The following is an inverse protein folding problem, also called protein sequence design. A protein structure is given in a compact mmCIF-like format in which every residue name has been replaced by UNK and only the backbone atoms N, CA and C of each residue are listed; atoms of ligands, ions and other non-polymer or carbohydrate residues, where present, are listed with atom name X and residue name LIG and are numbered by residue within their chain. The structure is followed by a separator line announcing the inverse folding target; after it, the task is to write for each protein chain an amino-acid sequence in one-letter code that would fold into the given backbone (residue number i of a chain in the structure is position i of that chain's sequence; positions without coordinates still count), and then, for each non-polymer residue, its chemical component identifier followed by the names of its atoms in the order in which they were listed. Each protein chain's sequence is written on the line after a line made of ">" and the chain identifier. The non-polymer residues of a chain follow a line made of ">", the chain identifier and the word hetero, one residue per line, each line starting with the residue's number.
data_IF_646769347799
#
_entry.id   IF_646769347799
#
_cell.length_a   1.000
_cell.length_b   1.000
_cell.length_c   1.000
_cell.angle_alpha   90.00
_cell.angle_beta   90.00
_cell.angle_gamma   90.00
#
_symmetry.space_group_name_H-M   'P 1'
#
loop_
_entity.id
_entity.type
_entity.pdbx_description
1 polymer ?
#
# COMPACT_ATOMS: atom_id res chain seq x y z
N UNK A 1 13.16 -14.70 13.99
CA UNK A 1 12.16 -15.67 14.75
C UNK A 1 11.85 -17.12 14.67
N UNK A 2 11.23 -17.59 16.46
CA UNK A 2 10.99 -18.69 16.37
C UNK A 2 10.25 -19.38 16.30
N UNK A 3 9.69 -20.92 15.66
CA UNK A 3 8.42 -21.41 15.50
C UNK A 3 8.14 -21.75 17.04
N UNK A 4 6.52 -21.90 16.88
CA UNK A 4 6.15 -22.73 17.56
C UNK A 4 4.96 -23.94 17.60
N UNK A 5 5.28 -25.17 17.80
CA UNK A 5 4.51 -26.08 17.18
C UNK A 5 3.27 -26.22 18.08
N UNK A 6 2.68 -25.39 18.68
CA UNK A 6 1.54 -25.64 19.96
C UNK A 6 0.46 -24.72 19.19
N UNK A 7 0.82 -24.15 17.90
CA UNK A 7 -0.40 -23.12 17.92
C UNK A 7 -1.80 -23.81 17.74
N UNK A 8 -3.02 -23.22 17.47
CA UNK A 8 -4.24 -23.18 16.99
C UNK A 8 -4.45 -22.86 15.82
N UNK A 9 -5.22 -23.46 15.18
CA UNK A 9 -5.96 -23.15 13.84
C UNK A 9 -6.36 -21.58 14.24
N UNK A 10 -6.43 -20.45 13.30
CA UNK A 10 -6.88 -19.43 13.32
C UNK A 10 -8.24 -19.75 12.60
N UNK A 11 -9.08 -19.41 13.23
CA UNK A 11 -10.83 -19.47 12.36
C UNK A 11 -11.42 -18.10 12.80
N UNK A 12 -11.76 -16.99 11.42
CA UNK A 12 -12.32 -15.65 10.89
C UNK A 12 -13.41 -15.61 10.64
N UNK A 13 -14.26 -14.69 11.39
CA UNK A 13 -15.70 -14.23 11.10
C UNK A 13 -15.24 -13.26 10.08
N UNK A 14 -16.13 -13.23 9.09
CA UNK A 14 -15.56 -11.68 7.89
C UNK A 14 -16.92 -11.08 7.52
N UNK A 15 -17.03 -10.05 7.96
CA UNK A 15 -18.32 -8.89 7.11
C UNK A 15 -17.70 -8.37 6.30
N UNK A 16 -18.79 -7.88 4.81
CA UNK A 16 -18.44 -7.28 3.83
C UNK A 16 -19.08 -6.68 3.08
N UNK A 17 -19.19 -5.07 3.01
CA UNK A 17 -20.00 -4.10 2.89
C UNK A 17 -19.36 -3.31 1.40
N UNK A 18 -20.23 -2.73 0.83
CA UNK A 18 -19.91 -2.25 -0.25
C UNK A 18 -21.09 -0.95 -1.06
N UNK A 19 -20.13 0.44 -1.29
CA UNK A 19 -21.26 1.10 -1.60
C UNK A 19 -21.21 1.52 -3.55
N UNK A 20 -21.57 1.48 -4.29
CA UNK A 20 -20.92 1.78 -5.65
C UNK A 20 -21.77 2.62 -6.41
N UNK A 21 -21.42 3.75 -6.81
CA UNK A 21 -22.42 4.80 -7.63
C UNK A 21 -21.11 4.64 -8.94
N UNK A 22 -21.92 4.78 -10.48
CA UNK A 22 -21.37 4.91 -11.39
C UNK A 22 -22.32 5.73 -12.58
N UNK A 23 -21.66 6.38 -13.51
CA UNK A 23 -22.38 6.82 -14.25
C UNK A 23 -21.58 7.15 -15.23
N UNK A 24 -22.12 7.49 -16.45
CA UNK A 24 -21.23 8.17 -18.08
C UNK A 24 -19.50 8.38 -17.23
N UNK A 25 -20.10 9.52 -16.70
CA UNK A 25 -18.39 10.40 -16.30
C UNK A 25 -17.58 9.85 -14.40
N UNK A 26 -18.48 8.85 -13.95
CA UNK A 26 -18.18 9.30 -12.11
C UNK A 26 -18.14 7.79 -11.99
N UNK A 27 -17.31 7.65 -11.65
CA UNK A 27 -17.38 6.24 -11.00
C UNK A 27 -16.44 5.59 -9.48
N UNK A 28 -17.35 6.04 -8.32
CA UNK A 28 -16.49 5.31 -7.15
C UNK A 28 -17.00 4.52 -6.23
N UNK A 29 -16.62 3.93 -5.44
CA UNK A 29 -17.05 2.65 -4.82
C UNK A 29 -15.81 2.25 -3.39
N UNK A 30 -16.76 2.74 -2.43
CA UNK A 30 -16.35 2.71 -1.20
C UNK A 30 -16.08 0.71 -0.42
N UNK A 31 -15.56 0.75 -0.55
CA UNK A 31 -15.63 -0.94 0.22
C UNK A 31 -15.16 -1.15 1.90
N UNK A 32 -15.92 -1.71 2.42
CA UNK A 32 -15.20 -2.26 3.89
C UNK A 32 -15.51 -3.73 4.26
N UNK A 33 -14.37 -4.35 5.11
CA UNK A 33 -14.11 -5.35 5.67
C UNK A 33 -14.35 -5.22 6.83
N UNK A 34 -14.73 -5.96 7.84
CA UNK A 34 -14.20 -6.44 9.15
C UNK A 34 -14.08 -7.64 9.35
N UNK A 35 -13.13 -8.08 10.43
CA UNK A 35 -12.82 -9.73 10.45
C UNK A 35 -12.96 -9.59 11.94
N UNK A 36 -13.37 -10.93 12.60
CA UNK A 36 -12.98 -11.49 14.01
C UNK A 36 -11.98 -12.29 13.91
N UNK A 37 -10.91 -13.07 14.46
CA UNK A 37 -10.38 -13.65 14.25
C UNK A 37 -9.70 -14.10 15.58
N UNK A 38 -10.27 -15.38 15.70
CA UNK A 38 -10.04 -16.15 17.24
C UNK A 38 -8.38 -17.12 16.71
N UNK A 39 -7.90 -17.31 17.70
CA UNK A 39 -6.87 -17.84 18.07
C UNK A 39 -5.58 -17.28 16.99
N UNK A 40 -6.05 -15.75 17.05
CA UNK A 40 -4.66 -14.93 16.10
C UNK A 40 -3.18 -15.03 16.12
N UNK A 41 -2.45 -15.35 15.16
CA UNK A 41 -1.26 -16.12 15.27
C UNK A 41 0.04 -14.80 14.73
N UNK A 42 0.28 -14.02 15.93
CA UNK A 42 0.92 -13.07 15.73
C UNK A 42 2.83 -13.44 16.78
N UNK A 43 3.54 -12.89 15.97
CA UNK A 43 5.45 -12.75 16.73
C UNK A 43 5.23 -11.78 17.74
N UNK A 44 4.95 -12.63 19.25
CA UNK A 44 5.87 -11.52 20.25
C UNK A 44 7.12 -11.60 20.17
N UNK A 45 7.18 -10.34 20.90
CA UNK A 45 8.88 -9.92 21.26
C UNK A 45 9.30 -10.92 22.25
N UNK A 46 10.18 -11.86 22.62
CA UNK A 46 10.18 -12.65 23.71
C UNK A 46 11.83 -11.79 24.79
N UNK A 47 11.53 -11.15 25.95
CA UNK A 47 13.11 -10.86 26.66
C UNK A 47 13.80 -11.99 26.74
N UNK A 48 15.08 -11.37 27.40
CA UNK A 48 15.98 -12.31 27.50
C UNK A 48 17.17 -13.08 26.00
N UNK A 49 16.70 -13.42 24.91
CA UNK A 49 17.18 -13.19 24.00
C UNK A 49 17.82 -12.07 23.20
N UNK A 50 19.31 -12.62 22.65
CA UNK A 50 19.89 -11.45 21.87
C UNK A 50 19.41 -11.95 20.14
N UNK A 51 19.57 -10.99 19.56
CA UNK A 51 18.70 -11.68 18.34
C UNK A 51 19.87 -11.80 17.52
N UNK A 52 20.49 -12.45 16.63
CA UNK A 52 21.40 -13.02 15.68
C UNK A 52 21.94 -12.30 14.83
N UNK A 53 20.35 -11.23 14.29
CA UNK A 53 20.66 -10.55 13.29
C UNK A 53 21.30 -9.21 13.31
N UNK A 54 22.05 -8.47 12.68
CA UNK A 54 22.56 -7.30 12.86
C UNK A 54 21.14 -6.09 12.80
N UNK A 55 21.00 -5.04 13.92
CA UNK A 55 20.06 -4.00 13.65
C UNK A 55 18.64 -4.92 14.43
N UNK A 56 18.49 -6.06 14.61
CA UNK A 56 17.47 -7.02 15.57
C UNK A 56 17.12 -6.35 16.37
N UNK A 57 15.52 -5.67 17.00
CA UNK A 57 15.37 -5.30 17.79
C UNK A 57 14.38 -6.01 19.13
N UNK A 58 15.02 -7.61 19.24
CA UNK A 58 14.55 -8.29 20.08
C UNK A 58 14.30 -9.75 19.13
N UNK A 59 14.57 -10.55 19.92
CA UNK A 59 13.78 -12.15 18.93
C UNK A 59 12.30 -12.44 19.02
N UNK A 60 11.73 -12.57 17.89
CA UNK A 60 10.44 -12.87 18.03
C UNK A 60 9.71 -14.20 18.03
N UNK A 61 8.58 -14.55 18.89
CA UNK A 61 8.46 -16.48 18.89
C UNK A 61 6.70 -16.01 18.20
N UNK A 62 6.35 -16.87 17.78
CA UNK A 62 4.80 -16.85 17.14
C UNK A 62 3.82 -17.70 18.75
N UNK A 63 3.19 -16.79 18.82
CA UNK A 63 1.81 -17.16 19.77
C UNK A 63 0.63 -16.79 19.33
N UNK A 64 -0.56 -17.48 19.96
CA UNK A 64 -2.48 -17.30 19.83
C UNK A 64 -2.49 -16.17 20.29
N UNK A 65 -3.17 -15.23 19.85
CA UNK A 65 -4.02 -14.40 21.08
C UNK A 65 -5.22 -14.85 20.86
N UNK A 66 -6.34 -14.18 21.73
CA UNK A 66 -7.32 -15.11 22.36
C UNK A 66 -8.80 -15.04 20.74
N UNK A 67 -8.42 -13.41 20.78
CA UNK A 67 -8.43 -13.11 19.12
C UNK A 67 -8.31 -11.64 18.47
N UNK A 68 -8.35 -11.46 17.74
CA UNK A 68 -7.86 -10.24 16.98
C UNK A 68 -9.12 -9.60 16.15
N UNK A 69 -9.13 -8.18 16.30
CA UNK A 69 -10.28 -7.62 14.95
C UNK A 69 -9.57 -6.81 13.97
N UNK A 70 -9.71 -6.82 12.45
CA UNK A 70 -9.30 -6.22 12.11
C UNK A 70 -10.48 -5.13 10.91
N UNK A 71 -10.44 -3.80 11.01
CA UNK A 71 -11.12 -3.22 9.90
C UNK A 71 -10.25 -2.91 9.01
N UNK A 72 -10.95 -2.55 7.62
CA UNK A 72 -10.47 -2.19 6.03
C UNK A 72 -11.18 -1.24 5.49
N UNK A 73 -10.71 -0.06 4.69
CA UNK A 73 -11.75 0.83 3.70
C UNK A 73 -11.16 1.64 2.94
N UNK A 74 -11.73 0.48 2.01
CA UNK A 74 -10.78 1.54 0.64
C UNK A 74 -12.13 2.15 -0.51
N UNK A 75 -11.81 3.39 -0.75
CA UNK A 75 -12.44 4.48 -1.25
C UNK A 75 -11.73 4.52 -2.71
N UNK A 76 -12.64 3.86 -3.70
CA UNK A 76 -11.54 4.06 -5.13
C UNK A 76 -12.67 5.07 -5.96
N UNK A 77 -12.07 5.92 -6.69
CA UNK A 77 -12.77 6.80 -7.35
C UNK A 77 -11.97 7.33 -8.73
N UNK A 78 -12.88 7.25 -9.85
CA UNK A 78 -12.36 7.58 -11.50
C UNK A 78 -13.80 8.52 -11.63
N UNK A 79 -13.14 9.47 -12.13
CA UNK A 79 -13.58 11.04 -13.20
C UNK A 79 -12.99 11.20 -14.31
N UNK A 80 -14.14 10.78 -14.96
CA UNK A 80 -13.60 11.71 -16.72
C UNK A 80 -14.13 13.04 -16.81
N UNK A 81 -12.81 13.98 -16.55
CA UNK A 81 -12.95 15.22 -16.06
C UNK A 81 -13.75 15.79 -17.85
N UNK A 82 -12.54 15.32 -19.02
CA UNK A 82 -12.84 15.54 -20.26
C UNK A 82 -12.88 14.38 -20.99
N UNK A 83 -13.13 14.67 -22.50
CA UNK A 83 -12.98 13.63 -23.34
C UNK A 83 -11.32 12.93 -23.23
N UNK A 84 -10.16 13.66 -23.08
CA UNK A 84 -8.99 13.12 -23.05
C UNK A 84 -8.34 13.46 -21.76
N UNK A 85 -8.75 13.58 -20.92
CA UNK A 85 -8.37 13.64 -19.07
C UNK A 85 -8.98 12.91 -18.38
N UNK A 86 -8.94 12.15 -17.55
CA UNK A 86 -8.87 11.13 -16.53
C UNK A 86 -8.27 11.50 -15.16
N UNK A 87 -9.36 11.33 -14.29
CA UNK A 87 -8.87 11.35 -12.65
C UNK A 87 -9.31 9.81 -12.25
N UNK A 88 -7.74 9.84 -11.52
CA UNK A 88 -8.28 8.51 -10.42
C UNK A 88 -8.18 8.48 -8.90
N UNK A 89 -8.59 7.81 -8.45
CA UNK A 89 -7.75 8.34 -6.65
C UNK A 89 -7.95 7.28 -6.24
N UNK A 90 -7.35 6.87 -5.16
CA UNK A 90 -7.58 5.63 -4.22
C UNK A 90 -7.24 6.23 -3.14
N UNK A 91 -7.78 5.46 -1.58
CA UNK A 91 -7.41 5.58 -0.26
C UNK A 91 -8.26 4.54 0.80
N UNK A 92 -7.22 4.00 1.20
CA UNK A 92 -6.95 2.92 1.43
C UNK A 92 -6.80 2.97 3.17
N UNK A 93 -7.43 2.91 3.97
CA UNK A 93 -7.29 2.74 5.63
C UNK A 93 -7.53 1.52 6.27
N UNK A 94 -6.41 0.94 7.20
CA UNK A 94 -6.68 -0.27 8.13
C UNK A 94 -6.47 -0.02 9.38
N UNK A 95 -7.23 -0.70 10.13
CA UNK A 95 -6.97 -1.04 11.53
C UNK A 95 -7.20 -2.15 12.34
N UNK A 96 -6.13 -2.51 13.17
CA UNK A 96 -6.19 -3.88 13.85
C UNK A 96 -6.08 -3.89 15.23
N UNK A 97 -6.67 -4.38 15.92
CA UNK A 97 -6.64 -4.35 17.31
C UNK A 97 -7.07 -6.41 18.34
N UNK A 98 -5.66 -6.11 18.71
CA UNK A 98 -5.79 -7.24 19.69
C UNK A 98 -6.92 -6.95 20.43
N UNK A 99 -6.76 -8.42 21.46
CA UNK A 99 -8.34 -8.92 23.05
C UNK A 99 -7.76 -7.26 23.76
N UNK A 100 -6.44 -6.94 24.27
CA UNK A 100 -5.96 -5.69 25.07
C UNK A 100 -6.49 -4.86 24.38
N UNK A 101 -6.80 -4.45 23.08
CA UNK A 101 -6.97 -2.99 22.31
C UNK A 101 -5.61 -2.60 21.91
N UNK A 102 -4.45 -3.18 22.12
CA UNK A 102 -3.53 -2.83 21.45
C UNK A 102 -3.56 -3.16 20.32
N UNK A 103 -2.14 -2.35 19.17
CA UNK A 103 -2.37 -2.57 18.03
C UNK A 103 -1.85 -3.12 17.12
N UNK A 104 -2.68 -3.98 16.25
CA UNK A 104 -1.69 -5.39 15.49
C UNK A 104 -0.74 -4.92 14.70
N UNK A 105 0.16 -5.43 14.46
CA UNK A 105 1.64 -5.13 13.72
C UNK A 105 1.14 -5.68 12.52
N UNK A 106 2.16 -4.88 11.21
CA UNK A 106 1.49 -4.61 9.62
C UNK A 106 0.23 -4.13 9.25
N UNK A 107 -0.51 -3.25 10.25
CA UNK A 107 -1.57 -2.52 9.98
C UNK A 107 -0.74 -0.99 8.80
N UNK A 108 -1.48 -1.06 7.64
CA UNK A 108 -1.11 0.05 6.89
C UNK A 108 -1.51 1.36 7.58
N UNK A 109 -0.84 2.66 7.45
CA UNK A 109 -1.18 3.86 7.95
C UNK A 109 -2.34 4.24 6.75
N UNK A 110 -3.48 5.31 6.90
CA UNK A 110 -3.93 5.94 5.69
C UNK A 110 -3.08 6.37 4.80
N UNK A 111 -3.58 5.40 3.70
CA UNK A 111 -2.71 5.42 2.16
C UNK A 111 -3.00 6.16 1.08
N UNK A 112 -2.35 6.76 -0.10
CA UNK A 112 -3.18 7.47 -1.06
C UNK A 112 -2.58 7.41 -2.03
N UNK A 113 -3.21 7.01 -3.38
CA UNK A 113 -2.79 7.40 -4.66
C UNK A 113 -3.78 8.35 -5.63
N UNK A 114 -3.34 9.13 -6.30
CA UNK A 114 -4.22 9.82 -7.10
C UNK A 114 -3.24 10.37 -8.59
N UNK A 115 -4.34 10.33 -9.39
CA UNK A 115 -3.51 10.07 -10.75
C UNK A 115 -4.30 11.20 -11.98
N UNK A 116 -3.49 12.18 -12.49
CA UNK A 116 -4.20 12.92 -13.83
C UNK A 116 -3.76 12.11 -15.20
N UNK A 117 -4.36 11.73 -15.87
CA UNK A 117 -4.21 10.78 -17.37
C UNK A 117 -4.39 11.20 -17.92
N UNK A 118 -4.30 11.71 -18.98
CA UNK A 118 -3.98 12.17 -20.38
C UNK A 118 -4.03 11.54 -21.31
N UNK A 119 -5.01 11.54 -22.13
CA UNK A 119 -4.58 10.94 -23.49
C UNK A 119 -5.43 11.34 -24.48
N UNK A 120 -4.68 12.26 -25.36
CA UNK A 120 -5.42 12.59 -27.02
C UNK A 120 -4.34 11.79 -28.11
N UNK A 121 -5.37 11.17 -29.09
CA UNK A 121 -4.70 10.04 -30.40
C UNK A 121 -3.65 9.32 -30.04
N UNK A 122 -2.15 9.70 -30.10
CA UNK A 122 -1.14 8.89 -30.02
C UNK A 122 -0.53 9.21 -29.03
N UNK A 123 -1.20 10.28 -27.97
CA UNK A 123 -0.09 10.83 -26.84
C UNK A 123 -1.03 10.87 -25.61
N UNK A 124 -0.36 10.13 -25.00
CA UNK A 124 -0.76 9.64 -23.15
C UNK A 124 0.39 10.31 -22.26
N UNK A 125 -0.39 11.01 -21.23
CA UNK A 125 0.75 11.66 -19.99
C UNK A 125 -0.03 11.46 -18.94
N UNK A 126 0.74 10.91 -17.64
CA UNK A 126 0.68 10.87 -16.22
C UNK A 126 1.44 11.82 -15.76
N UNK A 127 0.39 12.54 -14.62
CA UNK A 127 0.96 12.76 -13.64
C UNK A 127 0.32 12.31 -12.58
N UNK A 128 0.96 11.30 -11.51
CA UNK A 128 0.64 10.54 -10.36
C UNK A 128 1.25 11.41 -8.84
N UNK A 129 0.42 10.79 -7.67
CA UNK A 129 0.64 11.23 -6.19
C UNK A 129 0.50 10.39 -5.62
N UNK A 130 1.40 9.67 -4.98
CA UNK A 130 1.10 8.57 -3.97
C UNK A 130 1.89 8.89 -2.25
N UNK A 131 1.00 8.68 -1.47
CA UNK A 131 1.49 8.46 0.01
C UNK A 131 0.77 7.85 1.11
N UNK A 132 1.54 8.22 2.02
CA UNK A 132 1.28 7.86 3.68
C UNK A 132 0.93 8.94 4.70
N UNK A 133 -0.14 8.89 5.11
CA UNK A 133 -0.01 9.71 6.31
C UNK A 133 0.80 9.43 7.88
N UNK A 134 1.53 10.13 8.21
CA UNK A 134 2.50 9.37 9.71
C UNK A 134 1.70 8.10 10.20
N UNK A 135 2.38 7.08 10.65
CA UNK A 135 1.99 5.70 11.13
C UNK A 135 1.83 6.44 12.80
N UNK A 136 1.06 6.49 13.20
CA UNK A 136 1.12 6.75 15.06
C UNK A 136 0.64 5.82 15.79
N UNK A 137 -0.62 4.67 14.67
CA UNK A 137 -0.95 3.69 15.41
C UNK A 137 -0.40 2.28 15.45
N UNK A 138 1.51 2.77 15.64
CA UNK A 138 2.16 1.55 15.28
C UNK A 138 2.12 0.57 16.87
N UNK A 139 2.50 -0.69 16.54
CA UNK A 139 1.99 -1.99 17.11
C UNK A 139 3.29 -1.69 18.27
N UNK A 140 3.64 -0.99 19.12
CA UNK A 140 5.03 -0.79 19.96
C UNK A 140 5.37 -1.93 20.51
N UNK A 141 3.83 -2.77 21.24
CA UNK A 141 4.12 -4.34 21.85
C UNK A 141 4.71 -5.57 21.34
N UNK A 142 4.33 -5.19 20.00
CA UNK A 142 5.55 -6.04 18.61
C UNK A 142 6.53 -5.56 18.09
N UNK A 143 7.16 -4.46 18.92
CA UNK A 143 8.24 -4.46 18.37
C UNK A 143 8.54 -3.32 16.89
N UNK A 144 7.16 -2.54 16.35
CA UNK A 144 7.00 -1.80 15.72
C UNK A 144 7.18 -0.44 16.09
N UNK A 145 7.62 0.50 15.26
CA UNK A 145 8.23 1.59 16.01
C UNK A 145 7.55 2.88 14.46
N UNK A 146 7.49 4.07 15.08
CA UNK A 146 6.61 5.09 14.17
C UNK A 146 7.38 5.48 12.45
N UNK A 147 6.28 5.53 11.77
CA UNK A 147 7.14 6.16 10.56
C UNK A 147 6.49 7.20 10.00
N UNK A 148 7.17 8.08 9.84
CA UNK A 148 6.91 9.58 9.35
C UNK A 148 5.76 9.37 8.08
N UNK A 149 5.04 10.54 7.87
CA UNK A 149 4.24 10.36 6.28
C UNK A 149 5.15 10.71 4.91
N UNK A 150 4.88 10.43 4.54
CA UNK A 150 5.53 10.78 2.87
C UNK A 150 3.96 11.12 2.01
N UNK A 151 4.66 12.11 0.32
CA UNK A 151 4.08 12.40 -0.36
C UNK A 151 5.24 12.18 -1.65
N UNK A 152 4.90 11.17 -2.37
CA UNK A 152 5.68 11.18 -3.70
C UNK A 152 5.00 11.86 -4.93
N UNK A 153 5.89 12.07 -6.12
CA UNK A 153 5.41 13.16 -7.52
C UNK A 153 5.86 12.08 -8.35
N UNK A 154 4.89 11.49 -9.43
CA UNK A 154 5.64 11.07 -10.65
C UNK A 154 5.22 11.22 -11.83
N UNK A 155 6.03 11.66 -12.53
CA UNK A 155 4.70 12.16 -14.43
C UNK A 155 5.58 11.68 -15.16
N UNK A 156 5.14 11.13 -16.36
CA UNK A 156 5.38 10.18 -17.59
C UNK A 156 4.89 10.42 -18.78
N UNK A 157 5.22 10.62 -19.35
CA UNK A 157 5.10 10.66 -21.35
C UNK A 157 4.86 9.50 -22.01
N UNK A 158 3.94 8.87 -22.86
CA UNK A 158 3.84 7.86 -24.16
C UNK A 158 3.55 8.47 -24.86
N UNK A 159 4.39 7.68 -26.36
CA UNK A 159 3.91 7.84 -27.67
C UNK A 159 3.78 6.44 -28.27
N UNK A 160 2.75 6.41 -28.94
CA UNK A 160 2.62 5.07 -29.98
C UNK A 160 2.53 5.43 -31.07
N UNK A 161 3.49 4.80 -31.84
CA UNK A 161 3.84 4.78 -33.74
C UNK A 161 3.43 3.49 -33.89
N UNK A 162 3.43 3.33 -34.93
CA UNK A 162 3.65 2.16 -35.76
C UNK A 162 4.82 2.06 -36.75
N UNK A 163 5.60 1.04 -36.74
CA UNK A 163 6.63 0.91 -37.53
C UNK A 163 6.66 -0.80 -38.01
N UNK A 164 7.32 -0.59 -39.53
CA UNK A 164 6.54 -2.02 -40.08
C UNK A 164 5.32 -3.26 -39.71
N UNK A 165 4.32 -2.36 -39.60
CA UNK A 165 3.52 -3.06 -38.83
C UNK A 165 3.15 -3.25 -37.70
N UNK A 166 3.96 -3.34 -36.60
CA UNK A 166 4.10 -3.47 -35.09
C UNK A 166 3.79 -2.28 -34.54
N UNK A 167 3.01 -2.15 -33.67
CA UNK A 167 2.37 -0.82 -32.68
C UNK A 167 3.96 -0.69 -31.28
N UNK A 168 4.69 0.32 -31.93
CA UNK A 168 5.63 0.59 -30.58
C UNK A 168 4.73 1.17 -29.54
N UNK A 169 4.89 1.30 -28.34
CA UNK A 169 4.66 2.35 -27.62
C UNK A 169 5.95 2.69 -26.64
N UNK A 170 6.54 4.12 -26.80
CA UNK A 170 7.11 4.76 -25.95
C UNK A 170 6.69 5.25 -24.81
N UNK A 171 7.49 5.02 -23.86
CA UNK A 171 7.06 5.65 -22.81
C UNK A 171 8.34 6.09 -21.65
N UNK A 172 8.54 7.43 -21.25
CA UNK A 172 9.61 8.08 -20.12
C UNK A 172 8.70 8.39 -19.05
N UNK A 173 9.56 8.55 -18.29
CA UNK A 173 9.27 9.44 -17.27
C UNK A 173 10.03 9.73 -15.55
N UNK A 174 9.56 9.94 -14.73
CA UNK A 174 10.06 10.59 -13.91
C UNK A 174 9.37 10.12 -12.51
N UNK A 175 9.58 8.96 -11.69
CA UNK A 175 9.79 8.71 -10.63
C UNK A 175 10.27 9.25 -8.94
N UNK A 176 9.32 9.91 -8.06
CA UNK A 176 10.10 10.60 -6.65
C UNK A 176 10.36 12.12 -7.76
N UNK A 177 9.52 12.58 -8.12
CA UNK A 177 10.24 13.90 -9.07
C UNK A 177 10.76 15.10 -7.86
N UNK A 178 10.89 15.24 -7.04
CA UNK A 178 11.91 16.35 -6.09
C UNK A 178 12.89 15.38 -5.24
N UNK A 179 13.34 13.92 -5.50
CA UNK A 179 13.95 13.53 -5.02
C UNK A 179 14.14 13.20 -3.18
N UNK A 180 12.54 13.30 -2.84
CA UNK A 180 11.94 12.44 -1.20
C UNK A 180 12.62 11.33 -0.83
N UNK A 181 13.44 11.37 0.17
CA UNK A 181 13.85 10.48 1.11
C UNK A 181 12.98 10.10 1.55
N UNK A 182 12.53 8.36 1.79
CA UNK A 182 11.21 8.25 2.45
C UNK A 182 11.55 6.77 2.92
N UNK A 183 10.89 6.42 3.71
CA UNK A 183 10.27 4.72 3.92
C UNK A 183 9.04 4.29 4.22
N UNK A 184 8.42 3.10 4.34
CA UNK A 184 7.95 3.10 4.12
C UNK A 184 7.65 2.05 6.01
N UNK A 185 6.17 2.35 6.08
CA UNK A 185 5.64 1.16 7.64
C UNK A 185 6.40 -0.46 7.35
N UNK A 186 6.13 -0.35 6.57
CA UNK A 186 6.63 -2.00 6.16
C UNK A 186 8.22 -2.53 5.98
N UNK A 187 8.92 -1.56 5.59
CA UNK A 187 10.88 -1.17 5.49
C UNK A 187 11.08 -1.97 6.61
N UNK A 188 11.98 -2.62 6.65
CA UNK A 188 12.56 -3.72 7.39
C UNK A 188 13.97 -2.61 7.98
N UNK A 189 14.00 -2.56 8.69
CA UNK A 189 15.20 -1.55 9.66
C UNK A 189 14.94 -0.15 8.82
N UNK A 190 14.25 0.51 8.54
CA UNK A 190 13.58 1.93 7.92
C UNK A 190 15.24 2.19 6.89
N UNK A 191 15.26 1.33 5.89
CA UNK A 191 16.01 1.05 4.63
C UNK A 191 15.17 1.89 4.12
N UNK A 192 15.75 3.43 3.49
CA UNK A 192 15.44 4.34 2.79
C UNK A 192 14.81 3.71 1.19
N UNK A 193 13.84 4.11 0.47
CA UNK A 193 13.40 3.57 -0.90
C UNK A 193 14.27 4.69 -1.49
N UNK A 194 13.94 4.18 -2.59
CA UNK A 194 15.08 4.78 -3.86
C UNK A 194 14.54 6.12 -4.16
N UNK A 195 15.71 6.76 -4.52
CA UNK A 195 15.33 8.61 -4.64
C UNK A 195 15.22 8.77 -6.05
N UNK A 196 15.30 9.96 -6.30
CA UNK A 196 14.54 10.18 -7.97
C UNK A 196 15.22 9.17 -9.22
N UNK A 197 14.35 8.46 -10.20
CA UNK A 197 14.62 7.44 -10.89
C UNK A 197 13.80 8.26 -12.23
N UNK A 198 14.72 7.85 -13.43
CA UNK A 198 14.52 7.90 -14.55
C UNK A 198 14.46 7.20 -15.51
N UNK A 199 13.36 6.85 -16.28
CA UNK A 199 12.89 5.32 -16.89
C UNK A 199 12.55 5.80 -18.79
N UNK A 200 12.87 4.34 -19.00
CA UNK A 200 13.03 4.78 -20.20
C UNK A 200 12.25 3.20 -20.42
N UNK A 201 10.49 3.10 -21.30
CA UNK A 201 9.96 1.63 -21.02
C UNK A 201 9.53 1.72 -22.72
N UNK A 202 9.70 0.48 -23.30
CA UNK A 202 9.53 -0.06 -25.28
C UNK A 202 8.50 -0.57 -25.07
N UNK A 203 7.06 -1.14 -25.30
CA UNK A 203 6.95 -2.18 -25.41
C UNK A 203 6.12 -2.11 -26.91
N UNK A 204 6.05 -3.46 -27.31
CA UNK A 204 6.49 -3.84 -28.51
C UNK A 204 4.86 -4.92 -28.99
N UNK A 205 4.24 -4.54 -29.84
CA UNK A 205 2.93 -5.63 -30.08
C UNK A 205 3.01 -5.90 -31.53
N UNK A 206 2.91 -6.88 -32.13
CA UNK A 206 3.23 -7.58 -33.10
C UNK A 206 1.55 -7.77 -33.60
#
# INVERSE_FOLDING_TARGET
>A
YIGNPNLNNESSLEANAFVAFKNERISAKLSSNYFHISDYIVGKVIGGLVPMTIGGKGVKQYGSLDYATIFNADLNTQVQLFSFLKWNSQFTYARGKDYRKENLPFMSPLSYRSALQFYKNKLSAEFSVFGNSRYRDFAAVYGETETTDYTIFNVNAGYQFSFNGMKVLTKIGVENIFDRIYTTYADWNKIPRPGRNFYLNLNLNF
#
